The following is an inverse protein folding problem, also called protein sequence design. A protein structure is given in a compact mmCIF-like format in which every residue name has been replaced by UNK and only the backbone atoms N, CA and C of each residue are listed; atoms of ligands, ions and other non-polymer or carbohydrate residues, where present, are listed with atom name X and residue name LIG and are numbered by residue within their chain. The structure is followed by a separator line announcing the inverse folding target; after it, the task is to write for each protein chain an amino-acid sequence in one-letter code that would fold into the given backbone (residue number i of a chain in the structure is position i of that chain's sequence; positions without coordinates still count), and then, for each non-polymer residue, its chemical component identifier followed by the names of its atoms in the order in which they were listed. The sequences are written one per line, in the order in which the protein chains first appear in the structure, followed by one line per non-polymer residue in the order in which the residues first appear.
data_IF_716306429170
#
_entry.id   IF_716306429170
#
_cell.length_a   1.000
_cell.length_b   1.000
_cell.length_c   1.000
_cell.angle_alpha   90.00
_cell.angle_beta   90.00
_cell.angle_gamma   90.00
#
_symmetry.space_group_name_H-M   'P 1'
#
loop_
_entity.id
_entity.type
_entity.pdbx_description
1 polymer ?
#
# COMPACT_ATOMS: atom_id res chain seq x y z
N UNK A 1 -4.73 -17.37 -0.28
CA UNK A 1 -3.68 -17.06 -0.83
C UNK A 1 -3.62 -17.04 -2.09
N UNK A 2 -3.43 -18.01 -2.39
CA UNK A 2 -2.87 -18.53 -3.97
C UNK A 2 -4.10 -18.04 -4.41
N UNK A 3 -5.10 -18.30 -4.17
CA UNK A 3 -6.29 -17.71 -5.41
C UNK A 3 -6.49 -16.33 -5.66
N UNK A 4 -6.09 -15.51 -4.81
CA UNK A 4 -6.23 -14.02 -4.64
C UNK A 4 -4.47 -13.85 -5.80
N UNK A 5 -3.66 -14.20 -6.02
CA UNK A 5 -2.52 -13.92 -6.88
C UNK A 5 -2.85 -14.71 -7.66
N UNK A 6 -3.59 -15.68 -8.65
CA UNK A 6 -4.26 -16.13 -9.51
C UNK A 6 -4.96 -15.25 -10.00
N UNK A 7 -6.04 -14.46 -9.15
CA UNK A 7 -7.03 -13.88 -9.51
C UNK A 7 -6.45 -12.36 -10.08
N UNK A 8 -5.42 -11.59 -9.64
CA UNK A 8 -4.64 -10.41 -9.72
C UNK A 8 -4.03 -10.62 -10.86
N UNK A 9 -3.28 -11.92 -11.05
CA UNK A 9 -2.20 -12.25 -12.23
C UNK A 9 -3.00 -12.02 -13.80
N UNK A 10 -4.67 -12.90 -13.44
CA UNK A 10 -5.40 -12.64 -14.20
C UNK A 10 -5.91 -11.50 -15.17
N UNK A 11 -6.25 -10.78 -14.01
CA UNK A 11 -6.73 -9.32 -14.04
C UNK A 11 -5.35 -8.34 -14.81
N UNK A 12 -4.54 -8.84 -14.05
CA UNK A 12 -3.01 -7.52 -14.90
C UNK A 12 -2.34 -7.68 -16.14
N UNK A 13 -3.60 -8.36 -17.13
CA UNK A 13 -2.74 -8.92 -18.44
C UNK A 13 -2.19 -8.36 -19.26
N UNK A 14 -0.95 -8.67 -19.66
CA UNK A 14 0.26 -8.21 -19.63
C UNK A 14 1.02 -6.90 -19.46
N UNK A 15 1.28 -6.76 -17.83
CA UNK A 15 2.34 -5.59 -17.55
C UNK A 15 3.24 -5.38 -18.54
N UNK A 16 3.68 -4.19 -19.00
CA UNK A 16 4.68 -3.98 -20.33
C UNK A 16 5.87 -3.94 -18.94
N UNK A 17 6.93 -4.14 -19.53
CA UNK A 17 8.27 -4.17 -18.88
C UNK A 17 8.26 -2.72 -17.92
N UNK A 18 8.63 -2.93 -16.56
CA UNK A 18 8.43 -1.65 -15.70
C UNK A 18 9.60 -0.80 -15.90
N UNK A 19 8.93 0.71 -16.28
CA UNK A 19 9.42 1.82 -17.35
C UNK A 19 10.88 1.74 -16.54
N UNK A 20 11.23 1.42 -15.69
CA UNK A 20 11.94 1.52 -14.39
C UNK A 20 12.43 -0.01 -13.83
N UNK A 21 13.72 -0.39 -14.41
CA UNK A 21 14.08 -1.63 -13.91
C UNK A 21 14.33 -1.16 -12.22
N UNK A 22 13.66 -2.31 -11.43
CA UNK A 22 15.20 -2.23 -10.04
C UNK A 22 16.18 -1.78 -10.02
N UNK A 23 17.03 -1.60 -9.07
CA UNK A 23 18.42 -1.32 -9.18
C UNK A 23 18.73 -1.64 -7.57
N UNK A 24 20.33 -2.74 -7.93
CA UNK A 24 20.63 -2.87 -6.80
C UNK A 24 21.13 -1.74 -6.14
N UNK A 25 21.73 -1.61 -4.56
CA UNK A 25 22.74 -0.72 -4.50
C UNK A 25 23.75 -0.28 -4.82
N UNK A 26 24.14 -0.73 -6.07
CA UNK A 26 25.72 -0.72 -7.01
C UNK A 26 24.82 0.16 -8.37
N UNK A 27 23.73 0.78 -8.53
CA UNK A 27 22.82 0.98 -9.42
C UNK A 27 23.03 0.18 -10.25
N UNK A 28 22.89 -1.01 -10.64
CA UNK A 28 23.35 -2.31 -11.58
C UNK A 28 21.42 -2.34 -11.54
N UNK A 29 20.94 -2.70 -12.64
CA UNK A 29 19.89 -3.11 -12.90
C UNK A 29 19.77 -4.73 -12.26
N UNK A 30 18.33 -4.58 -11.60
CA UNK A 30 17.96 -6.23 -11.09
C UNK A 30 17.46 -6.74 -12.34
N UNK A 31 17.22 -7.84 -12.93
CA UNK A 31 16.52 -8.37 -14.21
C UNK A 31 15.75 -10.10 -13.41
N UNK A 32 16.32 -10.17 -12.49
CA UNK A 32 15.62 -11.73 -11.66
C UNK A 32 14.69 -11.02 -10.59
N UNK A 33 13.35 -12.10 -11.14
CA UNK A 33 12.59 -11.71 -9.77
C UNK A 33 13.02 -12.18 -8.20
N UNK A 34 13.49 -13.58 -8.26
CA UNK A 34 14.05 -13.81 -7.12
C UNK A 34 15.22 -12.66 -6.38
N UNK A 35 15.91 -11.78 -7.07
CA UNK A 35 17.35 -10.67 -6.41
C UNK A 35 16.33 -9.51 -6.01
N UNK A 36 15.24 -9.17 -6.88
CA UNK A 36 14.24 -7.90 -6.97
C UNK A 36 13.44 -8.02 -5.43
N UNK A 37 13.11 -8.89 -5.42
CA UNK A 37 12.72 -9.57 -3.80
C UNK A 37 13.82 -9.38 -2.84
N UNK A 38 14.75 -10.02 -2.93
CA UNK A 38 15.86 -9.53 -1.67
C UNK A 38 16.19 -8.34 -1.47
N UNK A 39 16.23 -7.48 -2.64
CA UNK A 39 16.73 -6.25 -2.75
C UNK A 39 15.43 -5.20 -1.92
N UNK A 40 14.07 -5.94 -2.30
CA UNK A 40 12.69 -5.66 -1.25
C UNK A 40 13.00 -5.44 0.35
N UNK A 41 13.79 -6.61 0.38
CA UNK A 41 13.20 -7.40 2.11
C UNK A 41 14.64 -6.42 2.44
N UNK A 42 15.89 -6.37 1.49
CA UNK A 42 16.74 -5.65 2.70
C UNK A 42 16.59 -3.94 2.60
N UNK A 43 15.90 -3.13 1.60
CA UNK A 43 15.04 -2.08 1.43
C UNK A 43 14.11 -2.19 2.69
N UNK A 44 13.42 -2.53 2.98
CA UNK A 44 12.35 -2.50 4.12
C UNK A 44 12.65 -2.66 5.84
N UNK A 45 14.02 -3.91 5.45
CA UNK A 45 15.10 -3.99 7.04
C UNK A 45 15.26 -2.51 7.02
N UNK A 46 16.05 -1.89 5.69
CA UNK A 46 17.01 -0.68 6.12
C UNK A 46 16.04 0.60 7.03
N UNK A 47 14.78 0.40 6.31
CA UNK A 47 14.17 1.32 6.77
C UNK A 47 13.48 1.25 7.91
N UNK A 48 13.29 -0.06 8.29
CA UNK A 48 12.49 -0.66 9.70
C UNK A 48 13.25 -0.91 10.99
N UNK A 49 14.58 -1.14 10.90
CA UNK A 49 15.72 -1.39 11.49
C UNK A 49 16.67 0.21 11.88
N UNK A 50 16.06 1.45 10.64
CA UNK A 50 17.21 2.11 11.16
C UNK A 50 16.97 2.64 12.35
N UNK A 51 17.43 2.64 13.86
CA UNK A 51 17.02 3.72 14.57
C UNK A 51 17.02 5.06 14.56
N UNK A 52 16.07 5.49 15.29
CA UNK A 52 15.37 6.87 15.01
C UNK A 52 16.76 7.48 14.63
N UNK A 53 16.22 8.60 13.59
CA UNK A 53 17.40 9.94 13.48
C UNK A 53 17.57 10.42 14.50
N UNK A 54 18.33 10.73 15.71
CA UNK A 54 18.79 11.24 16.86
C UNK A 54 18.98 12.79 16.60
N UNK A 55 18.31 13.35 15.68
CA UNK A 55 18.34 14.85 15.50
C UNK A 55 16.78 15.02 15.85
N UNK A 56 16.35 15.30 17.38
CA UNK A 56 14.76 15.81 17.51
C UNK A 56 14.59 16.77 16.63
N UNK A 57 13.85 16.94 15.09
CA UNK A 57 12.99 17.90 14.28
C UNK A 57 12.54 18.50 15.77
N UNK A 58 12.96 19.96 15.51
CA UNK A 58 12.21 20.80 17.03
C UNK A 58 10.61 21.65 16.21
N UNK A 59 10.16 20.08 15.84
CA UNK A 59 8.42 20.82 15.44
C UNK A 59 8.13 20.27 17.10
N UNK A 60 7.50 21.35 17.35
CA UNK A 60 6.60 21.37 18.80
C UNK A 60 5.07 20.68 18.30
N UNK A 61 5.27 19.78 18.78
CA UNK A 61 4.53 18.36 18.61
C UNK A 61 3.73 18.52 19.60
N UNK A 62 2.08 18.88 19.25
CA UNK A 62 1.58 19.34 19.42
C UNK A 62 0.54 17.44 19.29
N UNK A 63 1.25 16.74 20.66
CA UNK A 63 0.46 15.68 20.83
C UNK A 63 -1.37 15.51 21.11
N UNK A 64 -1.70 15.77 19.82
CA UNK A 64 -3.42 15.82 19.92
C UNK A 64 -3.79 14.18 19.60
N UNK A 65 -3.80 13.94 20.85
CA UNK A 65 -4.02 12.32 21.57
C UNK A 65 -5.36 12.68 21.86
N UNK A 66 -6.10 12.52 20.09
CA UNK A 66 -7.11 12.20 19.44
C UNK A 66 -6.65 10.12 19.58
N UNK A 67 -7.47 9.86 20.48
CA UNK A 67 -7.55 8.36 20.91
C UNK A 67 -7.68 7.88 19.23
N UNK A 68 -6.88 7.01 18.85
CA UNK A 68 -7.14 6.41 17.34
C UNK A 68 -7.80 5.28 17.92
N UNK A 69 -9.16 5.43 17.60
CA UNK A 69 -10.07 3.88 17.85
C UNK A 69 -9.31 2.87 16.78
N UNK A 70 -8.67 2.04 17.73
CA UNK A 70 -8.20 0.57 16.84
C UNK A 70 -9.12 0.13 16.50
N UNK A 71 -10.37 -0.11 16.52
CA UNK A 71 -11.68 -0.84 15.95
C UNK A 71 -11.74 -0.85 14.53
N UNK A 72 -11.25 -2.28 14.18
CA UNK A 72 -11.58 -2.59 12.68
C UNK A 72 -12.87 -1.52 12.25
N UNK A 73 -12.55 -0.91 10.85
CA UNK A 73 -13.77 0.40 10.35
C UNK A 73 -14.87 -0.55 9.85
N UNK A 74 -15.40 -0.50 9.91
CA UNK A 74 -16.93 -0.76 9.65
C UNK A 74 -17.27 -1.19 7.69
N UNK A 75 -18.00 -1.89 7.45
CA UNK A 75 -17.98 -1.72 5.92
C UNK A 75 -18.84 -0.77 5.26
N UNK A 76 -19.57 0.01 6.15
CA UNK A 76 -20.46 1.09 5.80
C UNK A 76 -19.25 2.33 6.03
N UNK A 77 -18.50 2.25 6.83
CA UNK A 77 -17.62 3.71 7.57
C UNK A 77 -16.75 3.62 5.86
N UNK A 78 -16.16 2.09 5.36
CA UNK A 78 -15.39 1.94 4.32
C UNK A 78 -16.11 2.75 3.07
N UNK A 79 -17.21 1.91 3.03
CA UNK A 79 -18.30 2.28 1.84
C UNK A 79 -18.25 4.10 1.34
N UNK A 80 -18.73 4.68 2.92
CA UNK A 80 -18.97 6.11 2.97
C UNK A 80 -18.18 6.49 2.24
N UNK A 81 -16.63 5.93 2.79
CA UNK A 81 -15.32 7.09 2.59
C UNK A 81 -14.89 7.45 1.08
N UNK A 82 -15.59 5.41 0.91
CA UNK A 82 -14.72 5.12 -0.68
C UNK A 82 -15.40 6.63 -1.50
N UNK A 83 -16.68 6.83 -1.13
CA UNK A 83 -17.77 7.61 -2.30
C UNK A 83 -17.34 9.36 -2.31
N UNK A 84 -16.29 9.74 -1.04
CA UNK A 84 -15.69 10.47 -0.46
C UNK A 84 -14.28 10.93 -1.52
N UNK A 85 -13.83 9.91 -1.98
CA UNK A 85 -12.36 10.33 -2.26
C UNK A 85 -12.62 11.29 -3.39
N UNK A 86 -11.67 12.28 -3.87
CA UNK A 86 -12.32 13.13 -5.11
C UNK A 86 -11.61 12.55 -6.47
N UNK A 87 -11.93 12.92 -7.37
CA UNK A 87 -11.67 11.85 -8.67
C UNK A 87 -10.57 13.15 -9.59
N UNK A 88 -10.10 12.28 -10.37
CA UNK A 88 -8.90 13.21 -11.10
C UNK A 88 -7.68 13.71 -10.22
N UNK A 89 -7.23 12.21 -8.97
CA UNK A 89 -6.39 12.84 -8.01
C UNK A 89 -5.11 11.80 -9.01
N UNK A 90 -3.57 12.27 -8.43
CA UNK A 90 -2.60 10.78 -9.13
C UNK A 90 -2.92 9.17 -8.78
N UNK A 91 -3.06 8.61 -9.68
CA UNK A 91 -2.93 7.32 -9.70
C UNK A 91 -2.19 7.10 -8.20
N UNK A 92 -2.47 6.27 -8.08
CA UNK A 92 -1.30 5.95 -6.59
C UNK A 92 -0.18 4.81 -7.65
N UNK A 93 0.40 4.22 -7.23
CA UNK A 93 2.28 3.95 -7.77
C UNK A 93 1.53 2.71 -8.59
N UNK A 94 0.51 2.09 -7.60
CA UNK A 94 0.38 0.52 -8.13
C UNK A 94 -1.01 0.97 -9.05
N UNK A 95 -1.02 2.23 -9.99
CA UNK A 95 -1.87 2.35 -11.13
C UNK A 95 -3.61 2.23 -10.58
N UNK A 96 -3.99 2.04 -9.15
CA UNK A 96 -5.38 1.91 -9.14
C UNK A 96 -5.72 3.51 -8.94
N UNK A 97 -6.83 3.59 -9.98
CA UNK A 97 -7.30 5.38 -9.91
C UNK A 97 -8.66 5.01 -9.10
N UNK A 98 -8.82 6.47 -7.93
CA UNK A 98 -9.63 6.65 -7.60
C UNK A 98 -11.59 6.56 -8.30
N UNK A 99 -11.39 6.71 -9.36
CA UNK A 99 -12.49 6.03 -9.95
C UNK A 99 -13.13 4.67 -10.59
N UNK A 100 -11.53 3.98 -10.26
CA UNK A 100 -11.89 2.50 -10.14
C UNK A 100 -12.16 2.13 -8.89
N UNK A 101 -12.19 2.75 -7.69
CA UNK A 101 -12.50 2.31 -6.59
C UNK A 101 -14.01 2.80 -6.66
N UNK A 102 -13.99 3.85 -6.94
CA UNK A 102 -16.10 4.19 -6.81
C UNK A 102 -16.40 3.58 -7.92
N UNK A 103 -16.35 3.23 -9.15
CA UNK A 103 -16.59 2.09 -9.76
C UNK A 103 -17.29 0.68 -9.25
N UNK A 104 -16.51 0.40 -8.89
CA UNK A 104 -16.82 -1.10 -8.08
C UNK A 104 -16.86 -0.38 -6.06
N UNK A 105 -17.68 0.10 -5.37
CA UNK A 105 -17.90 0.79 -4.38
C UNK A 105 -17.95 -0.77 -3.26
N UNK A 106 -18.83 -1.80 -3.58
CA UNK A 106 -19.01 -2.95 -2.69
C UNK A 106 -18.16 -4.05 -2.89
N UNK A 107 -16.90 -4.02 -3.39
CA UNK A 107 -16.27 -5.56 -3.84
C UNK A 107 -15.00 -4.36 -3.28
N UNK A 108 -14.86 -2.93 -3.87
CA UNK A 108 -13.35 -2.74 -2.89
C UNK A 108 -13.69 -2.37 -1.15
N UNK A 109 -15.47 -2.28 -0.54
CA UNK A 109 -15.63 -2.34 0.59
C UNK A 109 -14.85 -3.12 1.62
N UNK A 110 -15.69 -4.32 1.00
CA UNK A 110 -15.31 -5.89 0.91
C UNK A 110 -14.10 -6.28 1.23
N UNK A 111 -13.52 -5.75 0.58
CA UNK A 111 -11.31 -6.06 0.34
C UNK A 111 -11.26 -5.36 1.21
N UNK A 112 -11.38 -3.99 1.22
CA UNK A 112 -10.56 -2.88 2.19
C UNK A 112 -11.14 -3.54 3.83
N UNK A 113 -12.13 -3.94 4.13
CA UNK A 113 -12.60 -4.34 4.92
C UNK A 113 -11.61 -5.40 5.58
N UNK A 114 -11.47 -6.66 4.96
CA UNK A 114 -11.02 -7.91 5.04
C UNK A 114 -9.66 -7.44 5.86
N UNK A 115 -8.63 -6.89 4.97
CA UNK A 115 -7.46 -6.09 4.85
C UNK A 115 -7.32 -5.38 6.02
N UNK A 116 -8.53 -4.84 6.25
CA UNK A 116 -8.30 -3.43 7.87
C UNK A 116 -8.54 -4.81 9.06
N UNK A 117 -9.34 -5.24 9.05
CA UNK A 117 -9.52 -6.51 9.77
C UNK A 117 -7.92 -7.27 10.20
N UNK A 118 -7.03 -7.55 9.25
CA UNK A 118 -5.94 -8.67 9.00
C UNK A 118 -5.04 -7.79 10.00
N UNK A 119 -4.60 -6.45 9.91
CA UNK A 119 -4.00 -5.54 10.02
C UNK A 119 -4.10 -5.03 11.75
N UNK A 120 -5.70 -5.09 12.47
CA UNK A 120 -5.91 -4.41 13.15
C UNK A 120 -5.98 -5.24 14.18
N UNK A 121 -6.23 -6.86 13.56
CA UNK A 121 -6.48 -7.90 14.89
C UNK A 121 -5.23 -8.57 15.39
N UNK A 122 -4.10 -8.32 15.08
CA UNK A 122 -3.02 -8.95 15.47
C UNK A 122 -2.27 -8.25 16.64
#
# INVERSE_FOLDING_TARGET
MKQLYDTTKKLTGKCSRPERPVKDKKNKPITEIQEQRNRWVEHFEEILNRPGSLNPSDIEAEHTNLPIDVTPPTTEQVRKSTRQIKNGKSTTPDNISPEALKSHIEVTAHMLHIIFRNILEE
#
